data_IF_045023534624
#
_entry.id   IF_045023534624
#
_cell.length_a   1.000
_cell.length_b   1.000
_cell.length_c   1.000
_cell.angle_alpha   90.00
_cell.angle_beta   90.00
_cell.angle_gamma   90.00
#
_symmetry.space_group_name_H-M   'P 1'
#
loop_
_entity.id
_entity.type
_entity.pdbx_description
1 polymer ?
#
# COMPACT_ATOMS: atom_id res chain seq x y z
N UNK A 1 20.54 29.44 26.39
CA UNK A 1 20.15 29.55 25.56
C UNK A 1 18.37 28.47 26.41
N UNK A 2 17.56 29.80 27.11
CA UNK A 2 16.44 29.67 27.38
C UNK A 2 16.27 28.17 28.59
N UNK A 3 15.71 28.64 29.84
CA UNK A 3 15.60 27.83 30.80
C UNK A 3 13.97 27.65 30.52
N UNK A 4 13.50 27.58 29.50
CA UNK A 4 11.95 27.70 29.42
C UNK A 4 11.23 26.39 29.61
N UNK A 5 10.24 26.48 30.46
CA UNK A 5 9.35 24.59 30.35
C UNK A 5 9.45 24.60 28.87
N UNK A 6 9.65 23.19 28.98
CA UNK A 6 8.86 22.27 27.89
C UNK A 6 7.46 22.78 27.82
N UNK A 7 6.92 22.30 26.42
CA UNK A 7 5.42 22.03 26.34
C UNK A 7 5.05 20.62 26.91
N UNK A 8 3.93 20.48 27.06
CA UNK A 8 3.80 19.46 27.65
C UNK A 8 2.58 18.87 26.10
N UNK A 9 3.04 17.41 26.13
CA UNK A 9 2.49 16.70 24.71
C UNK A 9 1.36 15.69 25.14
N UNK A 10 0.59 16.06 24.71
CA UNK A 10 -0.38 14.54 24.78
C UNK A 10 -0.34 13.57 24.72
N UNK A 11 -0.83 12.47 25.90
CA UNK A 11 -0.22 10.89 25.39
C UNK A 11 -1.47 11.12 24.89
N UNK A 12 -2.44 11.05 24.46
CA UNK A 12 -3.53 10.21 23.33
C UNK A 12 -3.50 11.05 22.27
N UNK A 13 -4.01 10.96 21.17
CA UNK A 13 -4.64 11.55 19.89
C UNK A 13 -5.74 11.92 20.06
N UNK A 14 -5.59 13.10 19.54
CA UNK A 14 -6.99 14.32 19.74
C UNK A 14 -8.17 13.25 18.82
N UNK A 15 -9.49 13.41 19.15
CA UNK A 15 -10.38 12.66 18.63
C UNK A 15 -11.25 13.59 17.62
N UNK A 16 -11.77 13.07 16.59
CA UNK A 16 -12.42 14.02 15.76
C UNK A 16 -13.28 14.76 16.50
N UNK A 17 -13.71 16.07 16.71
CA UNK A 17 -14.68 17.23 16.98
C UNK A 17 -13.69 17.76 17.92
N UNK A 18 -12.38 17.27 18.43
CA UNK A 18 -11.81 17.93 19.43
C UNK A 18 -11.59 19.31 18.91
N UNK A 19 -11.64 20.28 20.08
CA UNK A 19 -11.07 21.87 19.85
C UNK A 19 -9.84 22.25 20.86
N UNK A 20 -9.32 22.85 19.33
CA UNK A 20 -7.89 23.16 19.35
C UNK A 20 -7.72 24.93 19.14
N UNK A 21 -6.40 24.86 19.53
CA UNK A 21 -6.05 26.04 19.40
C UNK A 21 -4.46 25.97 18.12
N UNK A 22 -4.66 27.31 16.91
CA UNK A 22 -3.38 27.69 16.50
C UNK A 22 -2.48 28.72 16.86
N UNK A 23 -1.65 28.30 17.19
CA UNK A 23 -0.20 29.51 17.87
C UNK A 23 1.19 29.87 16.27
N UNK A 24 1.38 30.75 16.24
CA UNK A 24 2.26 30.78 15.43
C UNK A 24 2.40 32.26 15.27
N UNK A 25 3.10 32.35 14.44
CA UNK A 25 3.33 33.77 13.84
C UNK A 25 2.97 34.20 12.21
N UNK A 26 2.24 34.29 12.31
CA UNK A 26 1.30 33.83 10.73
C UNK A 26 1.81 34.93 9.69
N UNK A 27 2.31 34.80 9.02
CA UNK A 27 2.58 35.48 7.49
C UNK A 27 3.77 36.43 7.94
N UNK A 28 5.17 35.80 9.16
CA UNK A 28 5.80 36.89 9.78
C UNK A 28 5.25 37.95 10.05
N UNK A 29 3.94 37.98 10.79
CA UNK A 29 3.48 38.77 11.61
C UNK A 29 3.70 38.72 12.41
N UNK A 30 2.41 39.28 13.70
CA UNK A 30 2.75 39.18 15.17
C UNK A 30 1.96 37.90 15.79
N UNK A 31 2.61 37.67 17.01
CA UNK A 31 2.41 36.37 17.32
C UNK A 31 0.45 35.71 17.43
N UNK A 32 0.10 35.27 17.01
CA UNK A 32 -1.43 35.00 17.13
C UNK A 32 -1.89 33.44 17.58
N UNK A 33 -2.87 33.73 17.93
CA UNK A 33 -3.64 32.39 18.81
C UNK A 33 -5.02 32.24 17.82
N UNK A 34 -5.58 31.10 17.68
CA UNK A 34 -6.56 31.39 16.79
C UNK A 34 -7.50 29.59 16.57
N UNK A 35 -8.71 29.78 16.99
CA UNK A 35 -9.69 28.80 17.01
C UNK A 35 -9.58 27.72 16.07
N UNK A 36 -9.34 26.00 16.58
CA UNK A 36 -9.87 25.41 15.33
C UNK A 36 -10.52 24.35 16.25
N UNK A 37 -10.72 23.00 15.38
CA UNK A 37 -11.47 22.32 15.48
C UNK A 37 -10.67 20.79 14.68
N UNK A 38 -10.47 19.70 15.59
CA UNK A 38 -9.91 18.42 14.51
C UNK A 38 -11.14 17.69 13.82
N UNK A 39 -11.26 17.53 12.81
CA UNK A 39 -12.31 16.83 12.09
C UNK A 39 -12.12 15.77 11.81
N UNK A 40 -11.13 15.09 12.24
CA UNK A 40 -10.89 13.82 12.01
C UNK A 40 -9.41 13.35 11.74
N UNK A 41 -8.97 12.08 12.06
CA UNK A 41 -7.65 11.94 11.48
C UNK A 41 -7.64 11.42 10.18
N UNK A 42 -6.75 11.94 9.28
CA UNK A 42 -6.86 10.80 7.89
C UNK A 42 -5.30 10.26 7.44
N UNK A 43 -5.90 9.39 6.76
CA UNK A 43 -4.32 8.92 5.94
C UNK A 43 -4.38 9.55 4.54
N UNK A 44 -3.67 10.63 4.51
CA UNK A 44 -3.90 11.13 2.97
C UNK A 44 -2.41 11.20 2.50
N UNK A 45 -2.56 10.88 0.93
CA UNK A 45 -1.60 11.04 -0.08
C UNK A 45 -1.46 12.05 -0.49
N UNK A 46 -0.04 12.35 -0.60
CA UNK A 46 0.85 13.67 -0.77
C UNK A 46 1.81 13.03 -1.46
N UNK A 47 2.95 14.11 -2.57
CA UNK A 47 4.51 14.31 -2.66
C UNK A 47 5.19 14.27 -1.22
N UNK A 48 6.37 13.66 -1.35
CA UNK A 48 7.32 13.83 -0.47
C UNK A 48 8.25 15.22 -0.79
N UNK A 49 8.77 15.30 0.06
CA UNK A 49 9.62 16.43 -0.05
C UNK A 49 10.55 16.77 -0.74
N UNK A 50 11.08 15.64 -2.08
CA UNK A 50 12.04 15.70 -2.98
C UNK A 50 10.95 15.87 -4.31
N UNK A 51 9.81 15.88 -4.09
CA UNK A 51 8.87 16.12 -5.69
C UNK A 51 8.97 14.81 -6.84
N UNK A 52 9.12 13.98 -5.78
CA UNK A 52 9.09 12.44 -6.59
C UNK A 52 7.98 11.02 -6.69
N UNK A 53 8.08 11.52 -5.12
CA UNK A 53 7.08 9.99 -4.71
C UNK A 53 5.89 10.28 -4.04
N UNK A 54 4.77 9.43 -4.25
CA UNK A 54 3.37 9.43 -3.64
C UNK A 54 3.85 9.37 -2.29
N UNK A 55 3.91 9.39 -1.60
CA UNK A 55 3.92 9.28 -0.09
C UNK A 55 2.28 8.82 1.18
N UNK A 56 1.64 7.99 1.74
CA UNK A 56 0.94 8.54 2.49
C UNK A 56 1.04 8.66 4.00
N UNK A 57 0.39 9.34 4.83
CA UNK A 57 1.00 9.97 5.96
C UNK A 57 -0.28 10.22 6.78
N UNK A 58 -0.30 10.06 7.95
CA UNK A 58 -1.43 10.35 8.95
C UNK A 58 -1.21 12.03 9.38
N UNK A 59 -2.85 12.16 9.09
CA UNK A 59 -2.75 13.98 9.37
C UNK A 59 -3.67 13.96 10.47
N UNK A 60 -3.86 15.40 10.92
CA UNK A 60 -4.95 16.06 11.25
C UNK A 60 -6.16 16.77 10.09
N UNK A 61 -7.21 16.57 9.86
CA UNK A 61 -7.97 17.50 8.89
C UNK A 61 -8.69 18.36 10.36
N UNK A 62 -8.01 19.64 10.12
CA UNK A 62 -8.50 21.15 10.94
C UNK A 62 -9.42 22.33 9.98
N UNK A 63 -10.95 22.26 10.68
CA UNK A 63 -11.43 23.21 10.84
C UNK A 63 -10.99 24.32 11.76
N UNK A 64 -10.24 25.25 11.13
CA UNK A 64 -9.70 26.65 11.59
C UNK A 64 -7.89 27.03 10.21
N UNK A 65 -7.70 28.22 10.46
CA UNK A 65 -7.02 28.54 9.83
C UNK A 65 -5.64 28.26 9.93
N UNK A 66 -4.47 27.85 9.20
CA UNK A 66 -3.83 27.44 9.00
C UNK A 66 -2.62 28.51 7.79
N UNK A 67 -1.80 29.28 8.45
CA UNK A 67 -1.29 29.91 7.26
C UNK A 67 0.37 30.23 7.05
N UNK A 68 1.12 29.79 6.03
CA UNK A 68 2.49 29.92 6.22
C UNK A 68 2.71 30.96 7.82
N UNK A 69 4.06 30.67 8.43
CA UNK A 69 4.55 31.03 9.92
C UNK A 69 3.98 30.64 10.99
N UNK A 70 2.88 29.50 10.85
CA UNK A 70 2.52 28.68 11.66
C UNK A 70 2.81 27.19 11.52
N UNK A 71 3.35 27.34 10.15
CA UNK A 71 3.83 25.85 10.08
C UNK A 71 5.17 25.72 10.82
N UNK A 72 5.33 24.45 11.13
CA UNK A 72 6.39 23.64 12.32
C UNK A 72 6.19 24.31 13.79
N UNK A 73 4.63 25.02 14.16
CA UNK A 73 4.58 25.22 15.36
C UNK A 73 3.42 24.70 15.81
N UNK A 74 2.96 24.55 17.02
CA UNK A 74 2.11 23.52 17.76
C UNK A 74 0.53 23.86 17.71
N UNK A 75 0.48 22.61 17.34
CA UNK A 75 -1.28 22.65 17.69
C UNK A 75 -1.60 22.46 19.09
N UNK A 76 -2.08 23.24 20.01
CA UNK A 76 -2.93 22.67 21.10
C UNK A 76 -4.55 22.17 21.72
N UNK A 77 -4.16 21.09 22.12
CA UNK A 77 -5.96 21.11 23.26
C UNK A 77 -6.42 22.24 23.84
N UNK A 78 -7.30 22.13 24.94
CA UNK A 78 -7.96 23.48 25.50
C UNK A 78 -7.29 22.97 27.20
N UNK A 79 -6.86 21.59 27.05
CA UNK A 79 -5.88 21.67 28.47
C UNK A 79 -4.67 22.20 28.67
N UNK A 80 -4.26 22.74 27.34
CA UNK A 80 -2.75 23.29 27.20
C UNK A 80 -1.27 22.26 26.83
N UNK A 81 -2.19 20.62 26.34
CA UNK A 81 -1.13 20.34 25.98
C UNK A 81 -0.99 19.96 24.41
N UNK A 82 0.15 19.70 23.31
CA UNK A 82 0.69 19.64 22.45
C UNK A 82 -0.17 18.70 21.73
N UNK A 83 -1.23 18.70 20.59
CA UNK A 83 -1.65 17.86 20.45
C UNK A 83 -1.15 16.80 18.66
N UNK A 84 -0.51 18.10 18.11
CA UNK A 84 0.43 18.28 16.88
C UNK A 84 1.04 19.09 16.69
N UNK A 85 1.39 19.24 15.21
CA UNK A 85 2.45 20.06 14.52
C UNK A 85 1.87 20.49 13.40
N UNK A 86 1.72 21.79 13.54
CA UNK A 86 0.62 22.61 12.25
C UNK A 86 1.36 22.76 11.27
N UNK A 87 1.11 21.92 10.05
CA UNK A 87 1.62 21.67 8.43
C UNK A 87 0.54 22.42 7.55
N UNK A 88 1.69 22.42 6.10
CA UNK A 88 0.97 23.32 5.53
C UNK A 88 0.13 23.23 4.97
N UNK A 89 -0.73 23.86 4.00
CA UNK A 89 -2.10 23.78 3.50
C UNK A 89 -2.08 23.17 2.19
N UNK A 90 -2.63 21.94 1.79
CA UNK A 90 -2.67 21.85 0.20
C UNK A 90 -3.59 22.83 -0.51
N UNK A 91 -2.78 23.32 -1.54
CA UNK A 91 -3.68 24.82 -2.30
C UNK A 91 -2.82 24.21 -3.45
N UNK A 92 -3.76 24.42 -4.61
CA UNK A 92 -3.15 24.33 -6.08
C UNK A 92 -3.27 25.73 -6.41
N UNK A 93 -3.41 26.85 -5.79
CA UNK A 93 -3.85 28.29 -6.07
C UNK A 93 -2.51 28.86 -4.97
N UNK A 94 -2.45 28.38 -3.87
CA UNK A 94 -2.00 29.50 -3.09
C UNK A 94 -2.90 30.07 -1.82
N UNK A 95 -4.25 29.86 -2.22
CA UNK A 95 -5.63 30.63 -1.23
C UNK A 95 -5.65 29.41 0.04
N UNK A 96 -6.48 29.73 1.11
CA UNK A 96 -7.25 28.93 2.16
C UNK A 96 -8.37 28.19 1.39
N UNK A 97 -8.23 26.81 1.22
CA UNK A 97 -9.62 26.19 0.69
C UNK A 97 -10.75 25.93 1.96
N UNK A 98 -10.42 26.08 3.01
CA UNK A 98 -11.19 25.79 3.91
C UNK A 98 -10.70 24.58 4.81
N UNK A 99 -9.22 23.74 4.52
CA UNK A 99 -9.06 22.79 5.20
C UNK A 99 -7.42 23.14 5.37
N UNK A 100 -7.41 22.98 6.56
CA UNK A 100 -5.95 22.64 7.30
C UNK A 100 -5.18 21.69 7.66
N UNK A 101 -4.17 21.27 8.24
CA UNK A 101 -3.80 19.78 8.55
C UNK A 101 -2.67 20.40 9.65
N UNK A 102 -2.69 19.09 10.25
CA UNK A 102 -1.24 19.23 11.53
C UNK A 102 -0.72 17.74 11.41
N UNK A 103 0.12 17.51 11.88
CA UNK A 103 0.81 16.19 12.10
C UNK A 103 0.49 15.50 13.53
N UNK A 104 0.19 15.13 13.68
CA UNK A 104 -0.05 14.04 15.26
C UNK A 104 0.72 14.35 16.04
N UNK A 105 1.05 14.41 17.08
CA UNK A 105 2.20 14.72 18.02
C UNK A 105 2.69 13.51 17.95
N UNK A 106 2.42 12.48 19.11
CA UNK A 106 2.90 11.34 18.46
C UNK A 106 3.63 10.46 17.25
N UNK A 107 3.14 10.65 16.37
CA UNK A 107 3.81 10.62 14.79
C UNK A 107 5.33 11.87 15.27
N UNK A 108 5.04 12.25 15.54
CA UNK A 108 6.33 13.46 15.71
C UNK A 108 7.23 13.53 16.62
N UNK A 109 6.79 12.38 17.59
CA UNK A 109 7.52 12.25 18.68
C UNK A 109 8.04 11.22 18.68
N UNK A 110 7.72 10.07 17.95
CA UNK A 110 8.21 9.22 17.57
C UNK A 110 9.19 9.58 16.73
N UNK A 111 9.38 9.92 15.81
CA UNK A 111 10.44 10.56 14.59
C UNK A 111 11.25 11.08 15.38
N UNK A 112 11.00 12.05 15.81
CA UNK A 112 12.17 13.05 17.44
C UNK A 112 13.00 12.14 17.74
N UNK A 113 12.72 10.72 18.17
CA UNK A 113 13.14 10.21 19.30
C UNK A 113 13.98 9.12 18.22
N UNK A 114 13.38 8.89 17.00
CA UNK A 114 14.31 7.72 16.39
C UNK A 114 15.82 8.56 15.59
N UNK A 115 15.52 10.33 15.76
CA UNK A 115 16.21 10.89 14.96
C UNK A 115 17.49 11.35 16.41
N UNK A 116 16.87 11.39 17.73
CA UNK A 116 17.93 11.27 19.03
C UNK A 116 18.22 10.23 19.26
N UNK A 117 18.32 9.34 18.69
CA UNK A 117 18.51 8.12 19.12
C UNK A 117 19.94 7.57 18.03
N UNK A 118 19.27 7.39 16.41
CA UNK A 118 20.62 7.25 15.72
C UNK A 118 20.58 8.21 14.61
N UNK A 119 20.17 9.07 14.60
CA UNK A 119 20.14 10.48 13.43
C UNK A 119 19.35 10.18 12.46
N UNK A 120 18.85 8.91 12.39
CA UNK A 120 18.07 8.96 11.20
C UNK A 120 16.49 8.34 11.43
N UNK A 121 15.24 8.02 10.37
CA UNK A 121 13.93 7.63 10.76
C UNK A 121 14.38 6.71 10.09
N UNK A 122 13.87 5.61 10.43
CA UNK A 122 13.56 3.96 9.89
C UNK A 122 11.98 3.32 9.70
N UNK A 123 11.87 3.13 8.61
CA UNK A 123 10.44 2.85 8.17
C UNK A 123 10.65 1.62 8.41
N UNK A 124 9.82 0.72 9.05
CA UNK A 124 9.48 -0.99 8.62
C UNK A 124 8.84 -1.16 7.41
N UNK A 125 9.66 -2.71 7.05
CA UNK A 125 9.43 -3.03 5.19
C UNK A 125 8.82 -4.24 5.38
N UNK A 126 8.26 -4.60 4.64
CA UNK A 126 7.79 -6.14 4.48
C UNK A 126 8.60 -6.99 3.02
N UNK A 127 8.60 -5.83 2.07
CA UNK A 127 9.13 -6.22 0.72
C UNK A 127 8.03 -7.08 0.10
N UNK A 128 7.08 -6.85 -0.12
CA UNK A 128 5.34 -7.34 -1.16
C UNK A 128 5.32 -6.40 -1.77
N UNK A 129 5.25 -6.87 -2.61
CA UNK A 129 3.84 -6.08 -3.68
C UNK A 129 2.39 -6.80 -3.39
N UNK A 130 1.79 -5.62 -3.28
CA UNK A 130 0.21 -5.68 -3.16
C UNK A 130 -0.54 -5.61 -4.13
N UNK A 131 -1.89 -6.14 -4.08
CA UNK A 131 -3.02 -5.68 -4.50
C UNK A 131 -4.61 -6.25 -3.80
N UNK A 132 -5.75 -5.56 -4.27
CA UNK A 132 -6.85 -5.95 -3.54
C UNK A 132 -7.13 -7.06 -3.79
N UNK A 133 -7.94 -7.93 -3.18
CA UNK A 133 -9.31 -8.54 -3.33
C UNK A 133 -10.67 -8.49 -3.68
N UNK A 134 -10.71 -8.66 -5.01
CA UNK A 134 -11.73 -8.46 -5.89
C UNK A 134 -12.79 -9.54 -5.73
N UNK A 135 -14.07 -9.83 -5.08
CA UNK A 135 -14.91 -10.39 -5.12
C UNK A 135 -14.32 -11.56 -5.87
N UNK A 136 -13.90 -11.85 -7.79
CA UNK A 136 -13.59 -12.42 -7.94
C UNK A 136 -12.46 -13.42 -7.80
N UNK A 137 -11.67 -12.76 -7.63
CA UNK A 137 -9.96 -13.07 -6.59
C UNK A 137 -10.70 -13.54 -5.57
N UNK A 138 -11.65 -13.54 -4.92
CA UNK A 138 -11.84 -13.91 -3.40
C UNK A 138 -12.59 -15.72 -3.68
N UNK A 139 -13.30 -15.41 -4.67
CA UNK A 139 -13.86 -17.05 -5.07
C UNK A 139 -12.90 -18.20 -5.72
N UNK A 140 -11.63 -17.18 -6.41
CA UNK A 140 -10.70 -18.50 -6.83
C UNK A 140 -9.76 -18.76 -5.59
N UNK A 141 -9.72 -18.08 -4.75
CA UNK A 141 -8.79 -18.10 -3.24
C UNK A 141 -9.53 -18.71 -2.05
N UNK A 142 -11.11 -19.21 -2.86
CA UNK A 142 -12.07 -20.32 -1.94
C UNK A 142 -12.65 -19.34 -0.54
N UNK A 143 -12.45 -17.73 -0.63
CA UNK A 143 -12.89 -16.93 0.45
C UNK A 143 -13.98 -16.74 0.31
N UNK A 144 -15.16 -16.49 1.34
CA UNK A 144 -16.57 -16.12 1.55
C UNK A 144 -16.41 -14.90 1.33
N UNK A 145 -15.74 -14.32 0.83
CA UNK A 145 -16.08 -12.34 0.89
C UNK A 145 -14.58 -11.58 0.85
N UNK A 146 -14.14 -10.75 -0.14
CA UNK A 146 -13.08 -10.27 -0.40
C UNK A 146 -12.80 -9.33 0.78
N UNK A 147 -11.45 -9.65 1.49
CA UNK A 147 -10.74 -8.69 2.19
C UNK A 147 -9.08 -9.40 2.01
N UNK A 148 -8.44 -8.44 2.70
CA UNK A 148 -7.05 -8.60 3.34
C UNK A 148 -6.45 -7.49 1.68
N UNK A 149 -4.99 -8.19 2.10
CA UNK A 149 -3.90 -7.79 0.85
C UNK A 149 -3.48 -9.21 0.13
N UNK A 150 -3.57 -9.06 -1.33
CA UNK A 150 -3.34 -9.81 -1.80
C UNK A 150 -1.76 -9.54 -2.50
N UNK A 151 -0.51 -10.84 -1.64
CA UNK A 151 0.66 -10.54 -2.48
C UNK A 151 0.70 -10.83 -4.25
N UNK A 152 1.23 -10.20 -4.64
CA UNK A 152 1.43 -10.08 -6.30
C UNK A 152 2.78 -10.60 -6.41
N UNK A 153 3.72 -10.00 -5.49
CA UNK A 153 5.34 -10.27 -5.98
C UNK A 153 6.00 -10.50 -4.01
N UNK A 154 7.17 -10.96 -4.14
CA UNK A 154 7.96 -10.75 -3.22
C UNK A 154 9.11 -10.56 -3.26
N UNK A 155 9.75 -9.46 -3.11
CA UNK A 155 11.00 -8.95 -3.45
C UNK A 155 11.75 -10.35 -2.70
N UNK A 156 13.14 -10.17 -3.74
CA UNK A 156 14.24 -11.10 -2.89
C UNK A 156 14.89 -10.55 -1.64
N UNK A 157 15.36 -11.39 -1.25
CA UNK A 157 16.24 -10.30 0.00
C UNK A 157 15.13 -9.69 0.80
N UNK A 158 13.91 -9.93 1.04
CA UNK A 158 13.00 -9.32 2.09
C UNK A 158 12.54 -10.21 3.51
N UNK A 159 12.22 -9.08 4.34
CA UNK A 159 11.58 -9.87 5.35
C UNK A 159 10.15 -11.02 4.79
N UNK A 160 9.66 -10.60 3.95
CA UNK A 160 8.90 -11.55 3.89
C UNK A 160 9.15 -12.72 3.06
N UNK A 161 9.98 -12.40 2.09
CA UNK A 161 10.98 -13.91 1.48
C UNK A 161 11.73 -14.69 2.96
N UNK A 162 12.29 -14.01 3.89
CA UNK A 162 13.07 -14.50 4.52
C UNK A 162 11.89 -15.21 5.88
N UNK A 163 10.82 -15.10 5.70
CA UNK A 163 9.92 -15.42 6.38
C UNK A 163 8.55 -16.76 5.99
N UNK A 164 9.24 -16.76 4.79
CA UNK A 164 8.42 -17.51 3.90
C UNK A 164 7.19 -17.09 3.33
N UNK A 165 6.89 -15.98 3.20
CA UNK A 165 5.45 -15.09 2.62
C UNK A 165 5.79 -15.91 1.09
N UNK A 166 4.80 -15.72 0.23
CA UNK A 166 4.61 -16.37 -1.12
C UNK A 166 3.51 -15.20 -1.83
N UNK A 167 4.06 -15.76 -3.37
CA UNK A 167 3.06 -14.97 -3.98
C UNK A 167 1.95 -15.99 -3.84
N UNK A 168 0.72 -15.49 -3.98
CA UNK A 168 -0.91 -15.89 -3.72
C UNK A 168 -1.20 -15.63 -2.04
N UNK A 169 -0.14 -15.46 -1.38
CA UNK A 169 -0.88 -15.17 0.25
C UNK A 169 -1.74 -14.20 0.27
N UNK A 170 -2.57 -14.00 1.09
CA UNK A 170 -3.48 -13.14 1.32
C UNK A 170 -3.19 -12.16 3.02
N UNK A 171 -2.62 -10.96 2.96
CA UNK A 171 -2.49 -10.78 4.28
C UNK A 171 -3.90 -10.44 4.49
N UNK A 172 -3.98 -11.13 5.80
CA UNK A 172 -5.29 -10.91 6.73
C UNK A 172 -5.40 -10.00 7.77
N UNK A 173 -4.52 -10.72 8.66
CA UNK A 173 -3.68 -9.59 10.01
C UNK A 173 -2.40 -9.01 9.89
N UNK A 174 -2.03 -7.59 10.37
CA UNK A 174 -0.92 -7.28 10.65
C UNK A 174 -0.77 -6.65 12.53
N UNK A 175 -0.05 -7.13 12.98
CA UNK A 175 0.14 -7.62 14.57
C UNK A 175 -1.43 -7.83 14.76
N UNK A 176 -1.93 -6.98 15.42
CA UNK A 176 -3.15 -6.76 16.44
C UNK A 176 -4.47 -5.88 15.42
N UNK A 177 -4.04 -5.99 14.14
CA UNK A 177 -5.15 -5.25 13.13
C UNK A 177 -5.63 -5.68 11.95
N UNK A 178 -6.63 -5.90 11.86
CA UNK A 178 -7.27 -7.01 10.90
C UNK A 178 -7.26 -5.67 9.59
N UNK A 179 -6.45 -6.42 8.54
CA UNK A 179 -6.68 -5.21 7.15
C UNK A 179 -7.51 -5.86 6.27
N UNK A 180 -8.72 -5.33 5.83
CA UNK A 180 -9.05 -5.51 4.78
C UNK A 180 -9.61 -5.46 3.76
N UNK A 181 -8.92 -4.22 3.44
CA UNK A 181 -8.44 -3.91 1.64
C UNK A 181 -6.68 -3.85 1.66
N UNK A 182 -6.02 -3.59 0.50
CA UNK A 182 -4.29 -3.46 0.24
C UNK A 182 -4.22 -2.54 0.65
N UNK A 183 -4.62 -1.10 0.32
CA UNK A 183 -4.18 -0.11 1.10
C UNK A 183 -4.05 0.29 2.46
N UNK A 184 -4.60 -0.73 3.61
CA UNK A 184 -4.30 -0.44 5.36
C UNK A 184 -2.92 -0.64 5.35
N UNK A 185 -2.35 -2.17 4.40
CA UNK A 185 -1.16 -2.19 5.11
C UNK A 185 0.20 -1.64 5.30
N UNK A 186 0.05 -1.02 3.97
CA UNK A 186 1.66 0.07 3.95
C UNK A 186 1.78 0.81 5.15
N UNK A 187 0.36 1.43 5.75
CA UNK A 187 0.74 2.41 6.88
C UNK A 187 0.75 1.66 8.43
N UNK A 188 0.44 0.58 8.17
CA UNK A 188 0.83 -0.05 9.02
C UNK A 188 2.37 -0.96 9.24
N UNK A 189 2.68 -1.11 8.16
CA UNK A 189 3.96 -1.61 8.01
C UNK A 189 4.73 -0.43 8.37
N UNK A 190 4.88 0.65 7.89
CA UNK A 190 5.59 1.63 7.83
C UNK A 190 5.82 2.96 8.90
N UNK A 191 4.41 2.77 9.98
CA UNK A 191 4.62 2.92 11.48
C UNK A 191 5.68 1.73 12.40
N UNK A 192 5.76 1.03 11.91
CA UNK A 192 6.32 -0.30 13.13
C UNK A 192 7.69 0.15 13.01
N UNK A 193 8.05 0.05 13.43
CA UNK A 193 9.81 -0.21 13.86
C UNK A 193 10.51 -1.13 13.16
N UNK A 194 11.59 -0.28 11.54
CA UNK A 194 12.56 -1.86 11.51
C UNK A 194 13.36 -2.39 12.88
N UNK A 195 13.23 -3.65 12.23
CA UNK A 195 13.91 -4.61 13.50
C UNK A 195 13.01 -5.54 14.81
N UNK A 196 11.86 -4.57 14.07
CA UNK A 196 10.12 -5.30 15.16
C UNK A 196 10.14 -6.79 14.72
N UNK A 197 9.74 -7.28 15.53
CA UNK A 197 8.86 -8.39 15.38
C UNK A 197 7.95 -8.78 15.78
N UNK A 198 6.81 -8.43 14.56
CA UNK A 198 5.25 -8.59 14.45
C UNK A 198 4.63 -10.07 14.16
N UNK A 199 3.55 -10.28 15.02
CA UNK A 199 2.52 -11.16 14.35
C UNK A 199 1.97 -11.10 12.67
N UNK A 200 2.06 -11.81 11.94
CA UNK A 200 1.08 -11.81 10.31
C UNK A 200 0.59 -13.08 10.62
N UNK A 201 -0.64 -12.50 9.62
CA UNK A 201 -1.95 -13.74 9.68
C UNK A 201 -2.13 -13.70 8.16
N UNK A 202 -2.45 -14.61 7.19
CA UNK A 202 -2.51 -14.75 5.81
C UNK A 202 -3.35 -16.01 5.82
N UNK A 203 -3.66 -16.00 4.62
CA UNK A 203 -4.54 -16.97 3.84
C UNK A 203 -3.52 -17.74 2.94
N UNK A 204 -3.25 -18.62 2.86
CA UNK A 204 -2.85 -20.02 2.05
C UNK A 204 -3.53 -20.95 1.51
N UNK A 205 -3.87 -21.35 0.77
CA UNK A 205 -4.38 -22.50 0.04
C UNK A 205 -5.54 -22.51 0.88
N UNK A 206 -6.82 -21.23 1.07
CA UNK A 206 -7.77 -21.47 1.86
C UNK A 206 -7.63 -21.91 3.21
N UNK A 207 -6.71 -22.13 3.57
CA UNK A 207 -6.03 -21.98 4.95
C UNK A 207 -5.37 -20.59 5.65
N UNK A 208 -5.74 -20.70 7.06
CA UNK A 208 -5.30 -19.37 7.69
C UNK A 208 -3.85 -19.82 8.60
N UNK A 209 -3.08 -19.24 8.14
CA UNK A 209 -1.42 -19.31 8.49
C UNK A 209 -1.23 -18.23 9.75
N UNK A 210 -0.63 -18.12 10.55
CA UNK A 210 0.06 -16.99 11.46
C UNK A 210 1.17 -17.36 11.77
N UNK A 211 2.23 -16.35 11.49
CA UNK A 211 3.82 -16.81 11.84
C UNK A 211 4.34 -15.23 12.41
N UNK A 212 5.25 -14.81 13.11
CA UNK A 212 6.17 -13.99 13.05
C UNK A 212 7.17 -13.32 12.39
N UNK A 213 7.19 -12.32 11.88
CA UNK A 213 7.95 -11.65 10.92
C UNK A 213 9.11 -10.88 11.62
N UNK A 214 10.04 -10.52 11.23
CA UNK A 214 10.89 -9.13 11.56
C UNK A 214 11.29 -8.42 10.90
N UNK A 215 10.67 -7.34 11.10
CA UNK A 215 10.84 -6.14 9.65
C UNK A 215 12.12 -5.75 9.34
N UNK A 216 12.42 -4.62 7.88
CA UNK A 216 13.11 -4.62 7.93
C UNK A 216 13.41 -3.45 7.60
N UNK A 217 14.86 -2.25 7.26
CA UNK A 217 14.47 -0.98 6.81
C UNK A 217 14.08 -0.96 5.48
N UNK A 218 13.13 0.40 5.24
CA UNK A 218 12.79 0.33 3.27
C UNK A 218 13.99 0.74 3.38
N UNK A 219 14.51 0.56 1.95
CA UNK A 219 15.11 0.76 1.19
C UNK A 219 15.07 2.04 0.97
N UNK A 220 15.90 3.33 0.30
CA UNK A 220 15.90 4.57 0.07
C UNK A 220 15.24 5.08 -1.19
N UNK A 221 15.57 3.34 -2.36
CA UNK A 221 15.43 3.46 -3.58
C UNK A 221 13.92 2.56 -3.96
N UNK A 222 13.19 2.80 -4.78
CA UNK A 222 12.33 2.09 -5.42
C UNK A 222 11.27 1.64 -4.91
N UNK A 223 9.77 1.98 -5.39
CA UNK A 223 9.23 0.96 -5.78
C UNK A 223 8.02 2.02 -7.14
N UNK A 224 7.56 1.66 -8.17
CA UNK A 224 6.70 1.81 -8.92
C UNK A 224 5.15 1.27 -8.54
N UNK A 225 4.22 2.16 -9.14
CA UNK A 225 2.76 1.91 -8.61
C UNK A 225 1.46 2.23 -10.49
N UNK A 226 1.41 1.26 -10.62
CA UNK A 226 0.13 1.25 -12.20
C UNK A 226 -1.23 0.79 -11.46
N UNK A 227 -1.99 1.40 -12.58
CA UNK A 227 -3.57 1.63 -12.18
C UNK A 227 -4.06 0.44 -12.92
N UNK A 228 -5.62 0.47 -13.01
CA UNK A 228 -6.42 -0.64 -13.12
C UNK A 228 -7.59 0.62 -14.50
N UNK A 229 -8.10 -0.69 -15.26
CA UNK A 229 -9.52 0.40 -16.19
C UNK A 229 -9.84 -1.06 -16.89
N UNK A 230 -11.76 -1.49 -17.27
CA UNK A 230 -12.40 -1.57 -17.19
C UNK A 230 -12.86 -2.46 -18.80
N UNK A 231 -13.97 -3.26 -18.67
CA UNK A 231 -14.31 -4.94 -19.52
C UNK A 231 -15.61 -4.49 -20.82
N UNK A 232 -15.47 -5.42 -21.87
CA UNK A 232 -16.90 -6.22 -22.20
C UNK A 232 -16.20 -7.14 -23.81
N UNK A 233 -16.97 -8.39 -23.43
CA UNK A 233 -17.32 -9.10 -24.40
C UNK A 233 -16.95 -10.18 -25.43
N UNK A 234 -16.61 -11.34 -25.99
CA UNK A 234 -16.78 -12.61 -25.87
C UNK A 234 -16.20 -13.48 -26.31
N UNK A 235 -15.65 -14.55 -26.30
CA UNK A 235 -14.97 -16.33 -26.61
C UNK A 235 -13.70 -16.96 -25.85
N UNK A 236 -14.33 -18.13 -25.88
CA UNK A 236 -14.12 -19.24 -24.67
C UNK A 236 -12.00 -19.31 -23.96
N UNK A 237 -11.03 -18.30 -24.15
CA UNK A 237 -10.04 -17.97 -23.51
C UNK A 237 -9.78 -17.00 -24.34
N UNK A 238 -9.24 -16.89 -25.86
CA UNK A 238 -9.20 -15.92 -26.76
C UNK A 238 -7.69 -15.85 -26.52
N UNK A 239 -6.74 -16.41 -26.30
CA UNK A 239 -5.54 -16.47 -26.25
C UNK A 239 -4.77 -17.46 -27.18
N UNK A 240 -3.78 -16.89 -27.86
CA UNK A 240 -2.23 -17.56 -28.68
C UNK A 240 -1.28 -16.83 -27.58
N UNK A 241 -0.69 -18.06 -27.44
CA UNK A 241 0.26 -18.08 -26.18
C UNK A 241 1.40 -19.18 -27.29
N UNK A 242 3.06 -18.87 -26.59
CA UNK A 242 4.38 -19.06 -27.15
C UNK A 242 5.24 -19.15 -25.78
N UNK A 243 6.49 -20.25 -26.05
CA UNK A 243 7.39 -20.20 -25.32
C UNK A 243 8.20 -18.18 -25.17
N UNK A 244 9.02 -18.04 -24.30
CA UNK A 244 9.41 -17.31 -24.86
C UNK A 244 10.68 -17.23 -25.09
N UNK A 245 11.51 -16.32 -26.27
CA UNK A 245 12.05 -16.38 -27.48
C UNK A 245 13.72 -16.03 -26.44
N UNK A 246 14.90 -16.51 -26.90
CA UNK A 246 15.93 -15.43 -26.38
C UNK A 246 16.36 -14.24 -26.28
N UNK A 247 16.81 -13.97 -25.14
CA UNK A 247 16.36 -12.09 -24.76
C UNK A 247 14.96 -11.49 -24.27
N UNK A 248 14.10 -12.41 -24.37
CA UNK A 248 13.02 -11.60 -24.03
C UNK A 248 12.61 -11.70 -22.35
N UNK A 249 12.91 -12.93 -21.95
CA UNK A 249 13.21 -12.56 -20.37
C UNK A 249 13.38 -11.83 -19.32
N UNK A 250 15.04 -11.31 -20.05
CA UNK A 250 15.38 -10.24 -19.49
C UNK A 250 14.44 -8.37 -20.12
N UNK A 251 14.03 -8.72 -21.29
CA UNK A 251 13.42 -7.88 -21.38
C UNK A 251 11.96 -6.98 -21.08
N UNK A 252 11.68 -8.43 -20.70
CA UNK A 252 10.10 -8.22 -19.71
C UNK A 252 10.25 -8.30 -18.26
N UNK A 253 11.52 -8.49 -18.19
CA UNK A 253 12.00 -8.83 -16.24
C UNK A 253 11.04 -9.77 -15.87
N UNK A 254 10.92 -11.16 -16.86
CA UNK A 254 10.61 -12.16 -15.99
C UNK A 254 11.85 -13.09 -15.58
N UNK A 255 11.54 -13.17 -14.26
CA UNK A 255 13.19 -13.84 -13.52
C UNK A 255 12.79 -15.56 -13.86
N UNK A 256 11.73 -16.17 -13.97
CA UNK A 256 11.70 -17.51 -14.02
C UNK A 256 10.54 -18.34 -14.95
N UNK A 257 10.02 -18.76 -15.60
CA UNK A 257 9.28 -19.94 -16.29
C UNK A 257 8.37 -18.61 -17.55
N UNK A 258 7.28 -18.84 -17.30
CA UNK A 258 6.28 -18.05 -17.85
C UNK A 258 6.03 -18.49 -19.76
N UNK A 259 5.05 -18.83 -20.23
CA UNK A 259 4.48 -18.59 -21.41
C UNK A 259 4.32 -16.80 -22.16
N UNK A 260 4.17 -16.33 -23.25
CA UNK A 260 4.31 -15.21 -24.03
C UNK A 260 2.86 -15.15 -24.20
N UNK A 261 1.96 -13.98 -24.30
CA UNK A 261 1.19 -13.57 -25.15
C UNK A 261 0.90 -13.23 -26.14
N UNK A 262 1.31 -13.99 -27.43
CA UNK A 262 1.42 -13.16 -28.54
C UNK A 262 -0.01 -12.49 -29.46
N UNK A 263 -0.83 -13.19 -29.17
CA UNK A 263 -2.68 -12.53 -29.25
C UNK A 263 -3.48 -12.46 -28.22
N UNK A 264 -4.17 -11.65 -28.24
CA UNK A 264 -5.39 -12.04 -27.17
C UNK A 264 -7.37 -11.51 -28.17
N UNK A 265 -7.77 -12.36 -28.84
CA UNK A 265 -8.79 -12.06 -29.00
C UNK A 265 -10.39 -12.08 -28.27
N UNK A 266 -11.57 -11.40 -28.33
CA UNK A 266 -12.26 -10.94 -27.27
C UNK A 266 -12.48 -12.30 -26.65
N UNK A 267 -12.42 -12.65 -25.99
CA UNK A 267 -12.75 -13.77 -25.09
C UNK A 267 -12.23 -13.64 -23.38
N UNK A 268 -12.79 -14.99 -22.91
CA UNK A 268 -12.43 -14.74 -21.14
C UNK A 268 -10.77 -14.09 -21.03
N UNK A 269 -10.16 -14.52 -21.21
CA UNK A 269 -8.68 -14.12 -21.00
C UNK A 269 -8.51 -12.47 -21.57
N UNK A 270 -8.98 -12.09 -22.43
CA UNK A 270 -9.30 -10.60 -22.50
C UNK A 270 -10.13 -10.09 -21.76
N UNK A 271 -11.31 -10.52 -20.83
CA UNK A 271 -12.46 -9.86 -20.01
C UNK A 271 -11.43 -9.89 -19.01
N UNK A 272 -11.09 -10.83 -18.43
CA UNK A 272 -10.04 -11.45 -17.24
C UNK A 272 -9.04 -10.16 -17.45
N UNK A 273 -8.90 -9.55 -18.25
CA UNK A 273 -8.08 -7.89 -18.75
C UNK A 273 -6.74 -8.84 -19.14
N UNK A 274 -5.92 -9.53 -19.38
CA UNK A 274 -4.86 -10.26 -20.46
C UNK A 274 -4.53 -9.35 -21.68
N UNK A 275 -3.56 -9.14 -21.72
CA UNK A 275 -3.25 -8.48 -22.97
C UNK A 275 -2.18 -9.10 -23.76
N UNK A 276 -2.09 -8.52 -25.12
CA UNK A 276 -0.97 -9.10 -25.84
C UNK A 276 0.59 -8.32 -25.22
N UNK A 277 1.52 -9.38 -25.13
CA UNK A 277 2.75 -8.40 -24.30
C UNK A 277 2.90 -8.90 -23.02
N UNK A 278 1.81 -9.45 -22.51
CA UNK A 278 1.93 -10.56 -21.06
C UNK A 278 2.77 -11.63 -21.20
N UNK A 279 3.46 -11.89 -19.78
CA UNK A 279 3.78 -13.51 -19.64
C UNK A 279 2.73 -14.17 -18.39
N UNK A 280 2.31 -15.49 -18.91
CA UNK A 280 1.22 -15.58 -17.65
C UNK A 280 2.48 -16.82 -16.95
N UNK A 281 2.64 -16.71 -15.70
CA UNK A 281 3.25 -17.09 -15.02
C UNK A 281 2.92 -18.27 -13.93
N UNK A 282 1.70 -18.19 -13.73
CA UNK A 282 0.72 -19.22 -13.20
C UNK A 282 -0.82 -18.97 -13.30
N UNK A 283 -1.54 -20.27 -13.52
CA UNK A 283 -2.73 -20.48 -13.61
C UNK A 283 -3.35 -21.13 -12.06
N UNK A 284 -4.30 -20.50 -11.74
CA UNK A 284 -4.72 -21.42 -10.32
C UNK A 284 -3.23 -20.93 -9.61
N UNK A 285 -3.60 -22.60 -8.98
CA UNK A 285 -2.22 -23.00 -7.94
C UNK A 285 -0.71 -23.56 -8.99
N UNK A 286 -0.76 -23.97 -10.34
CA UNK A 286 0.01 -23.84 -11.23
C UNK A 286 0.82 -23.12 -11.76
N UNK A 287 1.99 -23.44 -11.41
CA UNK A 287 3.14 -22.47 -12.06
C UNK A 287 3.51 -22.93 -13.14
N UNK A 288 3.49 -21.77 -14.11
CA UNK A 288 3.61 -22.19 -15.49
C UNK A 288 5.12 -21.98 -16.00
N UNK A 289 5.73 -23.14 -16.30
CA UNK A 289 7.78 -22.76 -16.67
C UNK A 289 7.45 -22.92 -17.98
N UNK A 290 6.67 -24.04 -18.71
CA UNK A 290 6.43 -24.36 -20.07
C UNK A 290 5.53 -24.37 -20.84
N UNK A 291 5.66 -25.15 -21.79
CA UNK A 291 4.11 -24.64 -22.97
C UNK A 291 3.07 -26.22 -22.44
N UNK A 292 3.90 -26.94 -22.03
CA UNK A 292 3.25 -28.41 -21.83
C UNK A 292 2.53 -28.01 -20.07
N UNK A 293 3.00 -27.27 -18.94
CA UNK A 293 2.48 -26.82 -18.13
C UNK A 293 0.85 -25.97 -17.96
N UNK A 294 1.35 -24.96 -19.36
CA UNK A 294 -0.11 -24.36 -19.56
C UNK A 294 -0.76 -24.64 -19.98
N UNK A 295 -0.74 -25.89 -21.13
CA UNK A 295 -1.68 -26.43 -21.58
C UNK A 295 -2.75 -27.61 -20.58
N UNK A 296 -1.79 -28.23 -20.15
CA UNK A 296 -1.85 -28.47 -18.57
C UNK A 296 -2.67 -28.29 -17.51
N UNK A 297 -2.64 -27.32 -16.99
CA UNK A 297 -3.16 -26.00 -16.27
C UNK A 297 -4.40 -25.75 -16.75
N UNK A 298 -4.48 -25.15 -18.05
CA UNK A 298 -5.36 -24.90 -19.28
C UNK A 298 -6.93 -25.89 -19.01
N UNK A 299 -6.51 -27.23 -19.65
CA UNK A 299 -7.13 -28.58 -19.13
C UNK A 299 -7.60 -28.95 -18.06
N UNK A 300 -7.55 -28.55 -16.71
CA UNK A 300 -7.87 -28.83 -15.64
C UNK A 300 -8.78 -27.57 -15.08
N UNK A 301 -8.83 -26.79 -15.85
CA UNK A 301 -9.77 -25.04 -15.68
C UNK A 301 -11.10 -25.57 -15.37
N UNK A 302 -11.64 -25.33 -14.26
CA UNK A 302 -13.02 -25.84 -13.49
C UNK A 302 -13.68 -24.71 -14.24
N UNK A 303 -15.03 -25.32 -14.97
CA UNK A 303 -15.78 -24.44 -16.03
C UNK A 303 -16.83 -23.84 -15.26
N UNK A 304 -17.01 -22.53 -15.65
CA UNK A 304 -17.45 -21.69 -14.95
C UNK A 304 -17.41 -20.97 -13.91
N UNK A 305 -16.05 -21.34 -13.36
CA UNK A 305 -15.43 -20.68 -12.17
C UNK A 305 -14.24 -19.55 -12.64
N UNK A 306 -14.27 -19.08 -11.47
CA UNK A 306 -13.29 -17.74 -11.26
C UNK A 306 -11.76 -18.78 -10.47
N UNK A 307 -10.89 -18.66 -11.75
CA UNK A 307 -9.11 -18.93 -11.44
C UNK A 307 -8.77 -17.58 -11.45
N UNK A 308 -7.48 -17.25 -10.39
CA UNK A 308 -6.40 -16.44 -10.28
C UNK A 308 -5.16 -16.59 -11.57
N UNK A 309 -5.05 -15.78 -12.12
CA UNK A 309 -3.90 -16.27 -13.09
C UNK A 309 -2.96 -15.29 -12.94
N UNK A 310 -1.65 -15.06 -12.51
CA UNK A 310 -0.65 -14.40 -12.48
C UNK A 310 0.09 -13.91 -13.88
N UNK A 311 0.23 -13.04 -14.29
CA UNK A 311 0.51 -12.36 -15.04
C UNK A 311 1.80 -11.12 -14.91
N UNK A 312 2.69 -11.36 -15.60
CA UNK A 312 4.21 -10.55 -15.77
C UNK A 312 3.78 -9.25 -16.68
N UNK A 313 3.36 -8.00 -16.87
CA UNK A 313 3.31 -7.19 -17.88
C UNK A 313 4.17 -5.93 -17.33
N UNK A 314 4.99 -5.16 -18.47
CA UNK A 314 5.56 -3.88 -18.15
C UNK A 314 6.56 -3.96 -16.66
N UNK A 315 7.18 -5.30 -16.34
CA UNK A 315 8.15 -5.09 -15.72
C UNK A 315 7.39 -5.59 -14.25
N UNK A 316 6.19 -6.02 -14.01
CA UNK A 316 5.38 -5.83 -12.80
C UNK A 316 4.20 -7.11 -13.36
N UNK A 317 3.97 -7.49 -12.13
CA UNK A 317 3.19 -9.15 -11.63
C UNK A 317 1.85 -8.29 -11.33
N UNK A 318 1.17 -9.24 -11.72
CA UNK A 318 -0.70 -8.64 -11.49
C UNK A 318 -1.24 -9.98 -11.52
N UNK A 319 -2.36 -10.36 -10.72
CA UNK A 319 -3.29 -11.49 -10.71
C UNK A 319 -4.46 -10.55 -11.36
N UNK A 320 -4.92 -11.34 -12.11
CA UNK A 320 -6.36 -11.25 -12.77
C UNK A 320 -7.04 -12.53 -12.56
N UNK A 321 -8.48 -12.26 -12.29
CA UNK A 321 -9.54 -13.34 -12.22
C UNK A 321 -10.09 -13.46 -13.83
N UNK A 322 -9.63 -15.00 -14.16
CA UNK A 322 -9.64 -15.99 -15.09
C UNK A 322 -11.15 -16.52 -14.97
N UNK A 323 -12.17 -16.36 -15.41
CA UNK A 323 -13.32 -17.40 -16.10
C UNK A 323 -13.71 -18.15 -16.69
N UNK A 324 -13.25 -19.57 -16.40
CA UNK A 324 -13.17 -20.28 -17.86
C UNK A 324 -14.23 -20.32 -18.44
N UNK A 325 -14.64 -20.57 -19.55
CA UNK A 325 -15.61 -20.57 -20.55
C UNK A 325 -16.47 -21.53 -19.89
N UNK A 326 -17.29 -21.78 -20.62
CA UNK A 326 -18.74 -23.36 -20.54
C UNK A 326 -18.47 -24.27 -21.39
#
# INVERSE_FOLDING_TARGET
>A
LLQRPALPFAAEAAGSGADALVLGYPQDGPFDVRAARVRGVLDAQGEDIYGGRGVRREIYALRGQVRPGNSGGPLFNLDGEVIGINSQIYSRTGGFMGVSFAIPINLAMDVAGQLRTSGRVSRGWLGVDIQDVTQELAESFGMSRPEGALVRSVLPDSPAAAAGVEVGDIILKFENRIVHVADELPPLVGRTLAGSKVGLQIMRDGESRGFEITLGELPVEAMPVAAIAPERDKGRLGLTVRELRFGEREALAVDEGGVYVENVVPGPAWDAGVRTGDVILSIDRSSIGTMADFNDAVAELPAGRNVAVLLQRNGTTIFVPLRAGE
#
